data_IF_776849328222
#
_entry.id   IF_776849328222
#
_cell.length_a   1.000
_cell.length_b   1.000
_cell.length_c   1.000
_cell.angle_alpha   90.00
_cell.angle_beta   90.00
_cell.angle_gamma   90.00
#
_symmetry.space_group_name_H-M   'P 1'
#
loop_
_entity.id
_entity.type
_entity.pdbx_description
1 polymer ?
#
# COMPACT_ATOMS: atom_id res chain seq x y z
N UNK A 1 0.74 -37.14 -11.81
CA UNK A 1 -0.24 -36.09 -10.94
C UNK A 1 -0.16 -34.97 -10.93
N UNK A 2 -0.82 -34.30 -11.45
CA UNK A 2 -1.17 -33.28 -11.88
C UNK A 2 -1.69 -32.34 -10.70
N UNK A 3 -0.97 -31.78 -9.95
CA UNK A 3 -1.23 -30.75 -8.61
C UNK A 3 -1.75 -29.61 -9.53
N UNK A 4 -3.17 -29.17 -9.45
CA UNK A 4 -3.52 -28.04 -10.36
C UNK A 4 -3.24 -27.36 -8.45
N UNK A 5 -2.40 -26.44 -9.21
CA UNK A 5 -2.42 -25.26 -8.13
C UNK A 5 -3.93 -24.27 -8.11
N UNK A 6 -4.86 -24.70 -7.21
CA UNK A 6 -5.92 -24.22 -6.94
C UNK A 6 -5.60 -22.60 -6.19
N UNK A 7 -5.11 -21.62 -7.03
CA UNK A 7 -5.04 -19.94 -6.91
C UNK A 7 -6.57 -19.84 -6.98
N UNK A 8 -7.18 -19.45 -5.39
CA UNK A 8 -8.72 -19.37 -5.73
C UNK A 8 -8.13 -17.62 -5.99
N UNK A 9 -8.65 -17.28 -7.02
CA UNK A 9 -8.69 -15.90 -7.13
C UNK A 9 -9.91 -15.20 -6.97
N UNK A 10 -10.08 -14.88 -5.47
CA UNK A 10 -11.31 -14.15 -4.65
C UNK A 10 -11.55 -12.77 -5.63
N UNK A 11 -12.21 -12.14 -6.17
CA UNK A 11 -12.70 -10.85 -6.43
C UNK A 11 -12.14 -9.86 -5.08
N UNK A 12 -11.74 -8.94 -5.19
CA UNK A 12 -11.23 -7.70 -3.88
C UNK A 12 -12.90 -7.29 -3.48
N UNK A 13 -13.46 -7.57 -4.62
CA UNK A 13 -15.24 -6.76 -3.34
C UNK A 13 -15.47 -7.62 -2.66
N UNK A 14 -14.87 -9.27 -2.69
CA UNK A 14 -15.55 -10.19 -1.67
C UNK A 14 -14.57 -10.26 -0.67
N UNK A 15 -13.59 -9.36 -0.63
CA UNK A 15 -12.53 -9.84 0.68
C UNK A 15 -13.27 -8.74 2.01
N UNK A 16 -13.55 -8.15 1.35
CA UNK A 16 -14.76 -7.21 2.81
C UNK A 16 -15.65 -8.25 3.22
N UNK A 17 -15.98 -8.87 2.00
CA UNK A 17 -16.96 -9.77 3.05
C UNK A 17 -15.87 -11.39 3.74
N UNK A 18 -15.06 -11.48 3.68
CA UNK A 18 -14.44 -12.32 4.14
C UNK A 18 -14.36 -12.26 5.77
N UNK A 19 -14.48 -12.75 7.10
CA UNK A 19 -14.80 -13.24 7.96
C UNK A 19 -13.02 -12.65 8.00
N UNK A 20 -12.17 -11.57 8.62
CA UNK A 20 -10.87 -11.76 8.77
C UNK A 20 -10.10 -10.76 7.88
N UNK A 21 -10.78 -10.26 7.52
CA UNK A 21 -10.68 -8.74 6.27
C UNK A 21 -11.08 -7.31 7.10
N UNK A 22 -9.29 -6.62 7.21
CA UNK A 22 -8.93 -6.15 8.32
C UNK A 22 -9.30 -4.72 7.15
N UNK A 23 -10.06 -3.61 6.97
CA UNK A 23 -10.48 -2.27 6.26
C UNK A 23 -9.09 -1.52 6.53
N UNK A 24 -8.23 -0.83 5.27
CA UNK A 24 -7.28 0.10 5.83
C UNK A 24 -7.61 1.14 6.35
N UNK A 25 -8.77 1.88 6.79
CA UNK A 25 -9.60 2.27 8.07
C UNK A 25 -9.69 1.98 9.35
N UNK A 26 -9.48 0.57 9.63
CA UNK A 26 -9.51 -0.09 11.00
C UNK A 26 -7.98 -0.19 11.14
N UNK A 27 -7.00 0.52 10.69
CA UNK A 27 -5.49 0.07 10.82
C UNK A 27 -4.79 1.41 10.88
N UNK A 28 -3.68 1.32 11.92
CA UNK A 28 -3.00 2.76 12.25
C UNK A 28 -2.12 3.12 11.39
N UNK A 29 -1.85 2.20 10.46
CA UNK A 29 -1.27 3.05 9.07
C UNK A 29 -1.21 3.37 8.58
N UNK A 30 -2.88 3.79 8.24
CA UNK A 30 -3.77 4.73 7.00
C UNK A 30 -4.31 5.95 8.04
N UNK A 31 -3.68 6.67 6.67
CA UNK A 31 -3.94 8.48 7.09
C UNK A 31 -5.13 9.15 5.94
N UNK A 32 -5.71 7.89 5.56
CA UNK A 32 -6.78 8.27 4.35
C UNK A 32 -6.59 9.21 3.20
N UNK A 33 -6.95 10.20 2.88
CA UNK A 33 -6.61 11.21 1.80
C UNK A 33 -5.96 12.15 2.65
N UNK A 34 -4.26 11.87 2.61
CA UNK A 34 -3.06 12.74 2.25
C UNK A 34 -2.52 13.53 1.31
N UNK A 35 -2.09 14.27 1.09
CA UNK A 35 -0.97 14.70 -0.18
C UNK A 35 0.34 13.69 0.10
N UNK A 36 0.69 14.00 -1.25
CA UNK A 36 2.52 13.33 -0.85
C UNK A 36 2.93 14.29 0.41
N UNK A 37 2.93 15.56 0.21
CA UNK A 37 3.82 16.32 0.97
C UNK A 37 3.30 15.95 2.20
N UNK A 38 2.06 16.17 2.45
CA UNK A 38 1.67 15.77 4.25
C UNK A 38 2.03 14.16 4.95
N UNK A 39 2.22 13.08 3.94
CA UNK A 39 2.72 12.11 4.12
C UNK A 39 4.54 12.21 4.57
N UNK A 40 5.37 13.14 3.66
CA UNK A 40 6.36 13.34 4.16
C UNK A 40 6.78 14.15 5.57
N UNK A 41 5.85 15.41 5.50
CA UNK A 41 5.68 16.19 7.08
C UNK A 41 5.48 15.24 8.08
N UNK A 42 4.56 14.35 7.80
CA UNK A 42 4.19 13.21 8.83
C UNK A 42 5.39 12.12 9.26
N UNK A 43 6.22 11.69 8.54
CA UNK A 43 7.30 10.60 8.62
C UNK A 43 8.50 11.73 8.85
N UNK A 44 8.59 12.96 8.64
CA UNK A 44 9.57 13.48 9.39
C UNK A 44 9.67 14.26 10.85
N UNK A 45 8.35 14.30 10.93
CA UNK A 45 7.91 14.73 12.36
C UNK A 45 7.89 13.82 13.43
N UNK A 46 7.93 12.48 12.80
CA UNK A 46 7.99 11.34 13.83
C UNK A 46 9.36 10.95 13.29
N UNK A 47 10.33 11.41 13.21
CA UNK A 47 12.12 10.86 13.19
C UNK A 47 12.55 10.63 11.77
N UNK A 48 11.52 10.64 11.04
CA UNK A 48 12.02 9.67 9.48
C UNK A 48 13.15 8.74 9.77
N UNK A 49 12.42 7.64 10.92
CA UNK A 49 13.23 6.29 11.44
C UNK A 49 13.24 5.19 9.98
N UNK A 50 14.65 4.29 9.58
CA UNK A 50 14.32 3.78 8.60
C UNK A 50 13.37 2.57 9.26
N UNK A 51 12.79 2.34 8.21
CA UNK A 51 11.61 1.53 7.71
C UNK A 51 9.96 1.85 8.41
N UNK A 52 9.78 3.30 8.94
CA UNK A 52 8.74 3.95 9.14
C UNK A 52 7.89 4.16 7.87
N UNK A 53 6.36 3.55 7.54
CA UNK A 53 5.75 3.77 6.59
C UNK A 53 4.23 4.42 6.99
N UNK A 54 3.23 4.88 6.15
CA UNK A 54 2.17 4.98 5.83
C UNK A 54 1.90 4.14 4.81
N UNK A 55 0.06 4.15 4.55
CA UNK A 55 -0.67 4.16 3.66
C UNK A 55 -1.75 5.28 3.56
N UNK A 56 -1.42 5.99 1.92
CA UNK A 56 -2.50 6.63 1.69
C UNK A 56 -3.26 6.42 0.59
N UNK A 57 -4.46 7.60 0.47
CA UNK A 57 -5.46 7.01 -0.84
C UNK A 57 -4.57 8.25 -1.44
N UNK A 58 -4.71 8.22 -2.91
CA UNK A 58 -4.13 9.19 -3.89
C UNK A 58 -5.63 9.40 -4.68
N UNK A 59 -5.48 10.06 -5.44
CA UNK A 59 -6.25 11.23 -6.49
C UNK A 59 -6.72 9.69 -7.24
N UNK A 60 -7.88 9.73 -7.50
CA UNK A 60 -8.67 8.32 -8.07
C UNK A 60 -8.26 6.90 -7.55
N UNK A 61 -9.20 6.94 -6.27
CA UNK A 61 -9.05 6.04 -5.46
C UNK A 61 -8.08 4.63 -5.50
N UNK A 62 -7.08 5.09 -6.09
CA UNK A 62 -5.68 4.40 -5.71
C UNK A 62 -4.99 4.91 -4.00
N UNK A 63 -4.23 3.75 -4.11
CA UNK A 63 -3.06 4.08 -2.96
C UNK A 63 -1.89 4.51 -3.17
N UNK A 64 -1.31 4.99 -2.27
CA UNK A 64 0.16 4.97 -1.90
C UNK A 64 0.81 4.41 -0.79
N UNK A 65 1.97 4.10 -1.21
CA UNK A 65 2.82 3.84 0.43
C UNK A 65 3.91 4.83 0.45
N UNK A 66 3.93 5.71 1.20
CA UNK A 66 4.57 6.21 1.83
C UNK A 66 5.97 5.62 2.84
N UNK A 67 7.53 5.58 2.31
CA UNK A 67 8.31 4.88 3.48
C UNK A 67 9.30 5.71 3.69
N UNK A 68 10.33 5.53 5.09
CA UNK A 68 11.66 6.46 5.12
C UNK A 68 12.44 4.79 4.89
N UNK A 69 13.17 5.38 4.05
CA UNK A 69 14.85 4.82 3.59
C UNK A 69 16.02 5.80 3.51
N UNK A 70 16.76 5.08 4.26
CA UNK A 70 18.34 5.72 3.82
C UNK A 70 17.93 7.97 3.81
N UNK A 71 16.93 8.09 5.01
CA UNK A 71 17.16 9.39 5.32
C UNK A 71 16.20 10.17 3.88
N UNK A 72 15.24 9.73 3.53
CA UNK A 72 14.71 9.91 2.15
C UNK A 72 13.19 9.34 1.89
N UNK A 73 11.91 9.74 2.21
CA UNK A 73 11.11 9.36 1.85
C UNK A 73 10.79 9.24 0.48
N UNK A 74 10.13 7.54 0.10
CA UNK A 74 10.03 7.05 -1.15
C UNK A 74 8.59 6.60 -1.15
N UNK A 75 7.98 6.80 -2.12
CA UNK A 75 6.37 6.86 -2.71
C UNK A 75 6.25 5.53 -3.97
N UNK A 76 5.51 5.07 -3.26
CA UNK A 76 4.98 3.63 -4.19
C UNK A 76 3.82 3.80 -4.73
N UNK A 77 3.06 4.14 -5.94
CA UNK A 77 1.74 3.86 -5.86
C UNK A 77 1.29 2.08 -5.67
N UNK A 78 0.37 1.97 -5.28
CA UNK A 78 -0.56 0.24 -5.00
C UNK A 78 -1.62 0.90 -5.87
N UNK A 79 -2.02 0.24 -7.03
CA UNK A 79 -2.85 0.32 -7.60
C UNK A 79 -3.61 -1.15 -8.14
N UNK A 80 -4.73 -0.88 -7.87
CA UNK A 80 -5.92 -1.49 -7.94
C UNK A 80 -5.99 -2.01 -9.82
N UNK A 81 -6.21 -3.92 -9.86
CA UNK A 81 -5.97 -4.78 -10.50
C UNK A 81 -7.26 -5.01 -11.27
N UNK A 82 -7.18 -5.11 -11.94
CA UNK A 82 -8.75 -5.47 -12.65
C UNK A 82 -9.67 -7.39 -12.24
N UNK A 83 -8.14 -8.05 -11.60
CA UNK A 83 -8.39 -9.25 -11.03
C UNK A 83 -8.94 -8.90 -9.40
N UNK A 84 -9.40 -7.33 -8.76
CA UNK A 84 -9.87 -7.01 -7.92
C UNK A 84 -8.58 -7.34 -6.70
N UNK A 85 -6.38 -7.25 -7.14
CA UNK A 85 -5.96 -7.26 -6.60
C UNK A 85 -5.53 -6.05 -6.29
N UNK A 86 -4.26 -5.96 -5.22
CA UNK A 86 -3.80 -4.06 -5.41
C UNK A 86 -2.12 -4.70 -5.62
N UNK A 87 -1.74 -4.14 -6.58
CA UNK A 87 0.33 -4.19 -6.76
C UNK A 87 0.65 -2.82 -6.91
N UNK A 88 2.02 -2.64 -6.10
CA UNK A 88 2.92 -1.95 -6.71
C UNK A 88 3.65 -2.49 -7.81
N UNK A 89 3.43 -1.06 -8.63
CA UNK A 89 4.38 -1.31 -10.38
C UNK A 89 5.07 -1.51 -10.21
N UNK A 90 6.00 -0.93 -9.76
CA UNK A 90 7.47 -0.99 -9.48
C UNK A 90 8.42 -2.31 -9.37
N UNK A 91 8.41 -3.20 -9.47
CA UNK A 91 9.46 -4.25 -9.31
C UNK A 91 10.80 -4.32 -9.19
N UNK A 92 11.56 -3.11 -9.19
CA UNK A 92 12.90 -2.55 -9.60
C UNK A 92 13.02 -1.25 -9.19
N UNK A 93 13.72 -1.83 -7.53
CA UNK A 93 14.45 -0.69 -6.90
C UNK A 93 15.71 -0.40 -7.60
N UNK A 94 15.83 0.69 -8.53
CA UNK A 94 17.35 1.04 -9.03
C UNK A 94 18.08 1.56 -8.08
N UNK A 95 18.76 0.98 -7.49
CA UNK A 95 20.08 1.51 -6.51
C UNK A 95 21.15 2.55 -7.66
N UNK A 96 21.61 3.51 -8.38
CA UNK A 96 22.54 3.97 -8.60
C UNK A 96 23.72 4.33 -7.87
#
# INVERSE_FOLDING_TARGET
MNVTNNVVVTPAHLLTLLPGAIPPESTNYFYGKITREQAEELLFTHGANEGLFLLRESVNRNYAVSICHLGRVHHYNVERQTDCSYRIQTGKLSFN
#
